data_IF_333444727280
#
_entry.id   IF_333444727280
#
_cell.length_a   1.000
_cell.length_b   1.000
_cell.length_c   1.000
_cell.angle_alpha   90.00
_cell.angle_beta   90.00
_cell.angle_gamma   90.00
#
_symmetry.space_group_name_H-M   'P 1'
#
loop_
_entity.id
_entity.type
_entity.pdbx_description
1 polymer ?
#
# COMPACT_ATOMS: atom_id res chain seq x y z
N UNK A 1 -10.33 22.11 7.00
CA UNK A 1 -10.00 22.17 5.61
C UNK A 1 -8.48 21.09 5.54
N UNK A 2 -8.63 20.35 4.56
CA UNK A 2 -7.21 19.28 4.71
C UNK A 2 -6.07 20.22 4.01
N UNK A 3 -4.77 19.56 4.47
CA UNK A 3 -3.77 19.95 4.10
C UNK A 3 -3.25 18.81 2.89
N UNK A 4 -2.66 19.41 2.10
CA UNK A 4 -1.52 18.25 1.07
C UNK A 4 -0.68 18.02 0.27
N UNK A 5 0.65 17.48 0.70
CA UNK A 5 1.84 18.18 0.46
C UNK A 5 2.20 16.58 -0.76
N UNK A 6 1.78 17.32 -1.97
CA UNK A 6 2.51 16.53 -3.35
C UNK A 6 4.02 16.92 -3.59
N UNK A 7 4.25 15.76 -3.65
CA UNK A 7 5.94 15.98 -4.97
C UNK A 7 6.09 15.24 -5.66
N UNK A 8 6.42 15.64 -6.80
CA UNK A 8 7.25 14.71 -7.69
C UNK A 8 5.79 13.50 -8.16
N UNK A 9 4.52 13.91 -8.23
CA UNK A 9 3.33 12.98 -8.12
C UNK A 9 2.53 13.32 -9.15
N UNK A 10 1.92 12.33 -9.59
CA UNK A 10 0.80 12.10 -10.80
C UNK A 10 -0.54 12.24 -9.60
N UNK A 11 -1.36 13.28 -9.51
CA UNK A 11 -2.77 12.53 -8.77
C UNK A 11 -3.71 13.00 -9.62
N UNK A 12 -4.76 11.99 -9.19
CA UNK A 12 -6.13 12.21 -10.07
C UNK A 12 -7.27 12.87 -9.49
N UNK A 13 -8.56 12.84 -10.63
CA UNK A 13 -9.23 13.68 -10.48
C UNK A 13 -10.13 12.75 -8.89
N UNK A 14 -10.24 13.50 -7.95
CA UNK A 14 -11.52 13.18 -6.87
C UNK A 14 -10.85 12.51 -6.12
N UNK A 15 -9.29 12.48 -5.95
CA UNK A 15 -8.51 12.24 -4.82
C UNK A 15 -8.41 13.15 -3.77
N UNK A 16 -8.15 12.62 -2.76
CA UNK A 16 -8.42 13.50 -1.59
C UNK A 16 -7.26 13.07 -0.42
N UNK A 17 -6.28 14.12 -0.05
CA UNK A 17 -4.65 13.59 0.08
C UNK A 17 -4.68 14.56 1.61
N UNK A 18 -5.00 13.99 2.33
CA UNK A 18 -4.56 14.94 3.77
C UNK A 18 -2.93 14.38 4.32
N UNK A 19 -2.19 13.92 3.90
CA UNK A 19 -1.54 13.24 4.33
C UNK A 19 -0.17 13.92 3.36
N UNK A 20 0.89 12.97 3.14
CA UNK A 20 2.12 13.43 2.13
C UNK A 20 1.96 12.45 1.02
N UNK A 21 2.40 13.11 0.02
CA UNK A 21 2.84 11.80 -0.75
C UNK A 21 3.95 12.70 -2.15
N UNK A 22 5.04 11.69 -2.29
CA UNK A 22 5.64 11.29 -3.11
C UNK A 22 6.29 10.31 -3.93
N UNK A 23 6.34 11.06 -4.91
CA UNK A 23 7.16 10.58 -6.22
C UNK A 23 6.17 8.75 -6.46
N UNK A 24 4.46 9.33 -6.15
CA UNK A 24 3.99 8.24 -6.35
C UNK A 24 2.94 8.84 -7.47
N UNK A 25 2.54 7.51 -7.73
CA UNK A 25 0.90 7.87 -8.92
C UNK A 25 -0.24 7.33 -8.12
N UNK A 26 -1.08 8.22 -8.26
CA UNK A 26 -2.33 8.12 -7.50
C UNK A 26 -3.59 7.86 -8.82
N UNK A 27 -4.15 7.01 -8.60
CA UNK A 27 -5.41 6.93 -9.70
C UNK A 27 -6.63 7.69 -9.21
N UNK A 28 -7.51 7.69 -10.05
CA UNK A 28 -8.80 9.06 -9.54
C UNK A 28 -9.67 7.94 -8.25
N UNK A 29 -10.08 8.86 -7.14
CA UNK A 29 -10.98 8.37 -6.11
C UNK A 29 -9.85 7.55 -5.05
N UNK A 30 -8.85 7.95 -4.98
CA UNK A 30 -8.18 7.43 -3.83
C UNK A 30 -8.22 8.33 -2.59
N UNK A 31 -8.09 7.72 -1.68
CA UNK A 31 -8.46 8.95 -0.12
C UNK A 31 -7.30 8.70 0.63
N UNK A 32 -6.03 9.18 1.09
CA UNK A 32 -5.02 9.48 1.64
C UNK A 32 -5.13 10.07 3.36
N UNK A 33 -5.23 9.22 4.19
CA UNK A 33 -5.77 10.12 5.73
C UNK A 33 -4.99 10.82 6.29
N UNK A 34 -4.78 11.60 7.05
CA UNK A 34 -4.31 12.72 8.00
C UNK A 34 -3.04 11.90 8.60
N UNK A 35 -1.99 12.35 8.42
CA UNK A 35 -0.41 11.75 9.02
C UNK A 35 0.13 10.64 8.26
N UNK A 36 -0.98 10.15 7.34
CA UNK A 36 -0.10 9.34 6.24
C UNK A 36 1.00 9.60 5.25
N UNK A 37 2.13 9.10 5.01
CA UNK A 37 2.95 9.30 3.73
C UNK A 37 3.09 8.03 3.01
N UNK A 38 2.67 8.15 1.42
CA UNK A 38 3.10 7.57 0.24
C UNK A 38 4.52 7.94 -0.40
N UNK A 39 4.78 6.70 -0.37
CA UNK A 39 6.47 7.31 -1.15
C UNK A 39 6.29 6.49 -2.41
N UNK A 40 7.14 6.67 -3.21
CA UNK A 40 7.50 5.35 -4.59
C UNK A 40 6.74 4.48 -4.55
N UNK A 41 5.18 4.73 -4.70
CA UNK A 41 4.42 3.95 -4.64
C UNK A 41 3.18 3.83 -6.26
N UNK A 42 2.48 3.08 -6.02
CA UNK A 42 1.50 2.93 -7.03
C UNK A 42 0.22 2.72 -6.18
N UNK A 43 -0.81 3.59 -6.47
CA UNK A 43 -2.08 3.08 -6.00
C UNK A 43 -3.51 3.49 -6.78
N UNK A 44 -3.86 2.71 -6.45
CA UNK A 44 -4.90 2.19 -8.26
C UNK A 44 -6.28 3.11 -7.65
N UNK A 45 -7.44 2.69 -8.39
CA UNK A 45 -8.43 3.63 -8.31
C UNK A 45 -9.52 2.90 -6.97
N UNK A 46 -9.89 4.23 -6.37
CA UNK A 46 -10.79 3.76 -5.21
C UNK A 46 -9.83 3.35 -3.86
N UNK A 47 -8.74 3.20 -3.86
CA UNK A 47 -8.17 2.48 -2.66
C UNK A 47 -8.02 3.35 -1.59
N UNK A 48 -8.41 3.63 -0.50
CA UNK A 48 -8.32 3.89 0.86
C UNK A 48 -7.01 3.83 1.70
N UNK A 49 -6.61 4.62 2.04
CA UNK A 49 -5.27 4.72 3.13
C UNK A 49 -6.11 5.39 4.32
N UNK A 50 -5.73 4.88 5.53
CA UNK A 50 -6.44 5.29 6.65
C UNK A 50 -5.28 6.30 7.35
N UNK A 51 -5.66 7.03 8.65
CA UNK A 51 -4.14 7.78 9.06
C UNK A 51 -2.77 7.23 9.99
N UNK A 52 -1.91 7.72 9.54
CA UNK A 52 -0.78 7.72 10.41
C UNK A 52 0.26 6.56 9.74
N UNK A 53 -0.45 6.21 8.43
CA UNK A 53 -0.08 5.29 7.58
C UNK A 53 1.54 5.58 6.73
N UNK A 54 2.19 4.14 7.00
CA UNK A 54 3.68 4.61 5.86
C UNK A 54 3.32 3.64 4.69
N UNK A 55 3.62 4.15 3.61
CA UNK A 55 3.56 2.93 2.21
C UNK A 55 4.82 3.46 1.33
N UNK A 56 5.35 2.60 1.16
CA UNK A 56 6.49 2.67 0.74
C UNK A 56 6.76 1.37 -0.32
N UNK A 57 7.43 1.59 -1.34
CA UNK A 57 7.60 1.24 -2.39
C UNK A 57 6.32 -0.44 -2.86
N UNK A 58 5.24 0.30 -2.74
CA UNK A 58 4.17 -0.84 -2.48
C UNK A 58 3.06 -0.24 -4.17
N UNK A 59 2.56 -1.83 -4.95
CA UNK A 59 1.69 -1.25 -5.73
C UNK A 59 -0.05 -1.49 -5.07
N UNK A 60 -0.77 -0.84 -4.79
CA UNK A 60 -1.91 -1.13 -4.10
C UNK A 60 -3.45 -1.32 -5.19
N UNK A 61 -3.94 -2.24 -5.66
CA UNK A 61 -4.77 -2.37 -6.22
C UNK A 61 -6.04 -1.84 -5.81
N UNK A 62 -6.98 -2.08 -7.07
CA UNK A 62 -8.49 -0.74 -6.74
C UNK A 62 -9.20 -1.59 -5.58
N UNK A 63 -9.73 -0.61 -5.16
CA UNK A 63 -11.18 -0.83 -3.84
C UNK A 63 -10.38 -1.57 -2.87
N UNK A 64 -9.13 -1.44 -2.55
CA UNK A 64 -8.54 -1.74 -1.29
C UNK A 64 -8.60 -1.11 -0.20
N UNK A 65 -8.28 -1.64 1.11
CA UNK A 65 -8.35 -0.76 2.43
C UNK A 65 -7.27 -0.86 2.74
N UNK A 66 -6.49 0.00 3.45
CA UNK A 66 -5.23 0.11 4.66
C UNK A 66 -5.84 0.81 5.49
N UNK A 67 -6.19 -0.22 6.78
CA UNK A 67 -6.40 0.40 8.10
C UNK A 67 -5.25 1.54 8.58
N UNK A 68 -5.89 2.40 10.41
CA UNK A 68 -4.93 3.13 10.46
C UNK A 68 -3.70 2.48 11.19
N UNK A 69 -2.77 3.67 11.15
CA UNK A 69 -1.19 2.90 11.78
C UNK A 69 -0.95 2.02 10.92
N UNK A 70 -1.18 1.48 9.49
CA UNK A 70 -0.06 0.53 9.25
C UNK A 70 1.13 0.89 8.54
N UNK A 71 2.23 0.14 8.49
CA UNK A 71 3.35 0.34 8.07
C UNK A 71 3.95 -0.64 6.96
N UNK A 72 3.77 -0.30 5.59
CA UNK A 72 3.74 -1.14 4.49
C UNK A 72 4.75 -0.89 3.45
N UNK A 73 5.97 -1.95 3.56
CA UNK A 73 7.06 -1.62 2.69
C UNK A 73 8.14 -1.15 4.12
N UNK A 74 8.71 -2.25 5.24
CA UNK A 74 9.51 -1.39 5.93
C UNK A 74 10.23 -2.27 6.19
N UNK A 75 11.68 -1.61 6.68
CA UNK A 75 12.93 -2.69 7.08
C UNK A 75 14.01 -2.63 5.87
N UNK A 76 15.21 -3.54 5.97
CA UNK A 76 16.00 -3.62 5.04
C UNK A 76 16.07 -5.16 4.79
N UNK A 77 15.29 -6.27 5.23
CA UNK A 77 15.13 -7.51 4.57
C UNK A 77 14.30 -7.66 3.13
N UNK A 78 15.62 -7.98 2.61
CA UNK A 78 15.09 -7.73 0.67
C UNK A 78 15.02 -8.96 0.46
N UNK A 79 14.60 -10.10 0.88
CA UNK A 79 14.71 -11.19 1.00
C UNK A 79 13.50 -11.39 -0.38
N UNK A 80 14.29 -11.66 -1.97
CA UNK A 80 13.23 -12.19 -2.35
C UNK A 80 11.53 -12.56 -2.16
N UNK A 81 11.12 -12.70 -3.13
CA UNK A 81 9.42 -13.10 -3.21
C UNK A 81 9.78 -14.86 -2.89
N UNK A 82 9.19 -15.43 -2.13
CA UNK A 82 9.15 -17.14 -2.35
C UNK A 82 8.97 -18.12 -3.60
N UNK A 83 7.37 -17.37 -3.83
CA UNK A 83 7.45 -17.91 -5.10
C UNK A 83 7.17 -17.37 -6.21
N UNK A 84 7.96 -15.71 -6.33
CA UNK A 84 8.26 -14.91 -7.65
C UNK A 84 9.65 -14.18 -7.39
N UNK A 85 10.57 -15.14 -7.40
CA UNK A 85 11.68 -14.42 -6.88
C UNK A 85 12.31 -13.33 -8.17
N UNK A 86 11.77 -14.06 -9.43
CA UNK A 86 12.18 -13.40 -10.51
C UNK A 86 12.02 -12.44 -10.72
N UNK A 87 10.70 -11.44 -9.75
CA UNK A 87 9.85 -10.66 -10.05
C UNK A 87 9.65 -9.54 -8.82
N UNK A 88 9.92 -9.60 -7.85
CA UNK A 88 9.86 -9.40 -6.56
C UNK A 88 10.78 -9.77 -5.44
N UNK A 89 11.51 -8.89 -6.40
CA UNK A 89 13.43 -8.80 -5.33
C UNK A 89 13.82 -7.51 -4.86
N UNK A 90 13.12 -6.19 -5.43
CA UNK A 90 13.90 -5.41 -5.35
C UNK A 90 13.11 -4.32 -3.93
N UNK A 91 12.58 -4.88 -3.28
CA UNK A 91 11.51 -4.40 -2.02
C UNK A 91 10.51 -4.21 -2.16
N UNK A 92 9.31 -4.13 -3.69
CA UNK A 92 8.17 -3.78 -3.84
C UNK A 92 7.29 -4.61 -3.57
N UNK A 93 6.19 -4.27 -2.69
CA UNK A 93 5.17 -5.03 -2.44
C UNK A 93 3.97 -4.98 -3.41
N UNK A 94 3.17 -5.99 -3.64
CA UNK A 94 2.01 -6.12 -4.61
C UNK A 94 1.00 -6.67 -3.56
N UNK A 95 -0.25 -5.72 -3.53
CA UNK A 95 -1.36 -5.92 -3.14
C UNK A 95 -2.53 -6.06 -3.84
N UNK A 96 -3.04 -6.88 -4.20
CA UNK A 96 -4.21 -7.00 -5.18
C UNK A 96 -5.27 -6.27 -4.92
N UNK A 97 -6.37 -6.06 -5.49
CA UNK A 97 -7.71 -6.02 -5.29
C UNK A 97 -8.44 -6.24 -4.54
N UNK A 98 -8.99 -5.30 -3.77
CA UNK A 98 -10.50 -5.49 -2.69
C UNK A 98 -9.65 -5.97 -1.47
N UNK A 99 -8.62 -5.87 -1.12
CA UNK A 99 -7.89 -6.24 -0.18
C UNK A 99 -8.02 -5.00 1.01
N UNK A 100 -8.65 -6.08 2.28
CA UNK A 100 -8.87 -4.95 3.43
C UNK A 100 -7.45 -5.54 4.58
N UNK A 101 -7.00 -4.25 4.77
CA UNK A 101 -5.94 -4.55 6.07
C UNK A 101 -6.24 -4.03 7.15
N UNK A 102 -5.79 -4.51 8.14
CA UNK A 102 -6.37 -4.52 9.55
C UNK A 102 -5.52 -2.98 9.78
N UNK A 103 -6.05 -2.33 11.53
CA UNK A 103 -4.89 -1.31 11.51
C UNK A 103 -4.03 -2.03 12.25
N UNK A 104 -2.76 -1.39 12.25
CA UNK A 104 -1.64 -1.74 12.78
C UNK A 104 -1.00 -2.88 11.82
N UNK A 105 -1.10 -3.54 10.87
CA UNK A 105 -0.49 -3.91 10.25
C UNK A 105 0.61 -3.83 9.73
N UNK A 106 2.09 -4.39 9.87
CA UNK A 106 2.94 -4.55 9.53
C UNK A 106 3.14 -5.17 8.25
N UNK A 107 3.94 -4.82 6.82
CA UNK A 107 4.63 -5.51 6.18
C UNK A 107 5.59 -5.22 5.55
N UNK A 108 6.72 -6.40 5.29
CA UNK A 108 7.80 -5.88 4.91
C UNK A 108 8.65 -5.82 3.69
N UNK A 109 8.99 -6.78 2.84
CA UNK A 109 9.41 -5.99 1.56
C UNK A 109 9.59 -7.58 0.91
N UNK A 110 8.88 -7.32 -0.58
CA UNK A 110 8.37 -8.70 -1.57
C UNK A 110 7.48 -9.32 -0.79
N UNK A 111 6.16 -8.93 -0.24
CA UNK A 111 5.35 -9.45 -0.36
C UNK A 111 4.24 -9.34 -1.63
N UNK A 112 3.59 -10.46 -1.71
CA UNK A 112 2.17 -10.51 -2.85
C UNK A 112 1.10 -10.97 -1.80
N UNK A 113 0.43 -9.99 -2.09
CA UNK A 113 -1.14 -10.33 -1.43
C UNK A 113 -2.06 -10.53 -2.24
N UNK A 114 -2.87 -11.22 -2.76
CA UNK A 114 -3.89 -11.38 -3.91
C UNK A 114 -5.31 -12.34 -3.37
N UNK A 115 -6.16 -11.98 -3.79
CA UNK A 115 -7.37 -12.71 -3.79
C UNK A 115 -8.28 -12.93 -4.86
N UNK A 116 -9.34 -13.24 -4.31
CA UNK A 116 -10.47 -14.00 -5.42
C UNK A 116 -11.05 -12.62 -5.25
N UNK A 117 -12.66 -12.64 -6.37
CA UNK A 117 -13.07 -11.63 -6.83
C UNK A 117 -14.11 -11.36 -6.04
N UNK A 118 -14.11 -11.82 -5.02
CA UNK A 118 -14.74 -11.32 -3.67
C UNK A 118 -13.94 -10.59 -2.50
N UNK A 119 -12.89 -10.24 -3.01
CA UNK A 119 -11.98 -9.49 -1.66
C UNK A 119 -11.25 -10.65 -0.43
N UNK A 120 -10.77 -9.73 0.37
CA UNK A 120 -9.82 -10.97 1.11
C UNK A 120 -9.36 -9.54 2.37
N UNK A 121 -10.09 -10.17 3.83
CA UNK A 121 -9.78 -9.46 5.03
C UNK A 121 -8.37 -9.86 5.15
N UNK A 122 -7.40 -9.68 5.68
CA UNK A 122 -6.36 -9.99 6.33
C UNK A 122 -6.37 -10.07 7.67
N UNK A 123 -6.04 -10.84 8.30
CA UNK A 123 -6.39 -11.64 9.89
C UNK A 123 -4.50 -11.37 10.51
N UNK A 124 -3.35 -11.60 10.02
CA UNK A 124 -2.37 -11.28 10.52
C UNK A 124 -2.24 -9.96 11.30
N UNK A 125 -1.08 -9.81 11.70
CA UNK A 125 -0.67 -8.60 11.93
C UNK A 125 0.35 -8.18 11.84
N UNK A 126 1.52 -9.19 11.19
CA UNK A 126 2.95 -8.51 10.40
C UNK A 126 2.85 -9.36 9.71
N UNK A 127 3.43 -9.48 8.44
CA UNK A 127 3.91 -10.42 7.34
C UNK A 127 5.39 -9.80 6.84
N UNK A 128 6.24 -10.71 6.88
CA UNK A 128 7.68 -10.74 6.67
C UNK A 128 7.97 -10.79 5.15
N UNK A 129 9.47 -10.22 5.24
CA UNK A 129 9.79 -10.44 3.35
C UNK A 129 9.22 -11.36 3.24
N UNK A 130 8.81 -11.39 1.73
CA UNK A 130 9.06 -12.39 0.61
C UNK A 130 8.04 -13.73 0.51
N UNK A 131 7.08 -13.30 2.02
CA UNK A 131 5.96 -14.05 1.70
C UNK A 131 4.26 -13.64 0.78
N UNK A 132 3.77 -14.76 0.70
CA UNK A 132 2.95 -14.75 -0.55
C UNK A 132 1.18 -15.07 0.26
N UNK A 133 0.71 -14.40 0.61
CA UNK A 133 -0.66 -14.26 1.06
C UNK A 133 -1.79 -14.69 -0.27
N UNK A 134 -2.28 -15.80 -0.70
CA UNK A 134 -3.32 -15.79 -1.38
C UNK A 134 -4.68 -16.32 -0.99
#
# INVERSE_FOLDING_TARGET
MYKRQVKDSLVSHGDQIYGKVINSVLSPGVKIGEGSVVRDSVILNDVVIGKNCIIDKSIIDKNSVVGDNCVIGTGDDYTPNKERPDILNSGINVIGKRITIPQGMVIERNVRIFSSSKGKTIVENHIKSGETLA
#
